data_IF_301508859961
#
_entry.id   IF_301508859961
#
_cell.length_a   1.000
_cell.length_b   1.000
_cell.length_c   1.000
_cell.angle_alpha   90.00
_cell.angle_beta   90.00
_cell.angle_gamma   90.00
#
_symmetry.space_group_name_H-M   'P 1'
#
loop_
_entity.id
_entity.type
_entity.pdbx_description
1 polymer ?
#
# COMPACT_ATOMS: atom_id res chain seq x y z
N UNK A 1 39.92 -52.35 -31.73
CA UNK A 1 40.91 -52.63 -33.20
C UNK A 1 41.86 -52.40 -32.31
N UNK A 2 43.18 -53.07 -31.73
CA UNK A 2 44.13 -53.59 -31.89
C UNK A 2 45.06 -52.49 -32.01
N UNK A 3 46.25 -51.86 -31.22
CA UNK A 3 47.44 -52.68 -30.24
C UNK A 3 49.01 -51.60 -30.98
N UNK A 4 49.63 -51.21 -30.53
CA UNK A 4 50.24 -51.69 -29.44
C UNK A 4 51.62 -50.87 -29.23
N UNK A 5 52.47 -50.85 -28.28
CA UNK A 5 53.72 -50.76 -27.95
C UNK A 5 54.44 -49.71 -27.82
N UNK A 6 55.19 -48.84 -27.03
CA UNK A 6 56.07 -48.89 -25.82
C UNK A 6 57.36 -49.28 -26.67
N UNK A 7 58.39 -48.29 -25.92
CA UNK A 7 59.61 -49.02 -25.86
C UNK A 7 60.92 -47.42 -25.45
N UNK A 8 61.65 -48.41 -24.21
CA UNK A 8 62.25 -47.68 -23.52
C UNK A 8 63.43 -47.67 -23.40
N UNK A 9 64.63 -47.24 -22.32
CA UNK A 9 65.91 -47.34 -22.54
C UNK A 9 67.07 -46.41 -23.08
N UNK A 10 68.17 -45.75 -22.94
CA UNK A 10 68.77 -45.85 -21.82
C UNK A 10 69.57 -44.53 -21.61
N UNK A 11 70.12 -43.53 -20.61
CA UNK A 11 70.38 -44.06 -19.31
C UNK A 11 71.57 -42.71 -18.85
N UNK A 12 71.57 -43.26 -16.88
CA UNK A 12 72.33 -42.45 -16.63
C UNK A 12 71.69 -40.83 -15.65
N UNK A 13 71.18 -41.18 -14.35
CA UNK A 13 71.74 -40.92 -13.05
C UNK A 13 72.49 -39.24 -12.89
N UNK A 14 71.91 -38.78 -12.08
CA UNK A 14 71.94 -38.58 -10.33
C UNK A 14 71.24 -37.14 -10.15
N UNK A 15 70.71 -37.19 -8.92
CA UNK A 15 70.76 -36.71 -7.51
C UNK A 15 69.94 -35.30 -7.97
N UNK A 16 68.91 -34.69 -7.68
CA UNK A 16 68.16 -34.62 -6.67
C UNK A 16 66.40 -34.31 -6.54
N UNK A 17 66.37 -35.28 -5.95
CA UNK A 17 64.62 -35.79 -5.96
C UNK A 17 63.75 -34.45 -4.38
N UNK A 18 62.93 -33.31 -5.39
CA UNK A 18 62.00 -32.47 -4.41
C UNK A 18 60.95 -33.38 -4.84
N UNK A 19 60.08 -34.13 -3.61
CA UNK A 19 58.78 -34.59 -4.10
C UNK A 19 57.67 -33.46 -4.65
N UNK A 20 57.27 -33.18 -5.96
CA UNK A 20 56.16 -33.01 -6.37
C UNK A 20 54.78 -33.52 -6.11
N UNK A 21 53.99 -33.43 -5.10
CA UNK A 21 53.08 -33.78 -4.84
C UNK A 21 51.74 -33.10 -4.24
N UNK A 22 52.68 -31.95 -3.68
CA UNK A 22 52.08 -31.29 -2.73
C UNK A 22 50.98 -29.89 -3.30
N UNK A 23 51.71 -30.12 -4.89
CA UNK A 23 50.93 -28.82 -5.31
C UNK A 23 49.81 -28.43 -6.40
N UNK A 24 49.14 -29.81 -6.79
CA UNK A 24 47.76 -29.71 -7.85
C UNK A 24 46.53 -29.86 -6.73
N UNK A 25 46.66 -30.10 -5.38
CA UNK A 25 45.43 -30.03 -4.25
C UNK A 25 44.98 -29.10 -4.39
N UNK A 26 46.55 -27.99 -3.76
CA UNK A 26 46.10 -26.37 -3.25
C UNK A 26 45.88 -26.02 -4.07
N UNK A 27 46.09 -25.42 -5.71
CA UNK A 27 45.75 -24.68 -6.58
C UNK A 27 44.30 -25.36 -7.25
N UNK A 28 43.71 -26.50 -6.80
CA UNK A 28 42.02 -26.43 -7.21
C UNK A 28 41.43 -25.78 -6.20
N UNK A 29 42.01 -25.59 -4.53
CA UNK A 29 41.37 -25.63 -3.38
C UNK A 29 41.80 -23.83 -3.34
N UNK A 30 42.68 -23.92 -3.48
CA UNK A 30 42.80 -21.96 -3.27
C UNK A 30 42.09 -21.16 -5.06
N UNK A 31 42.18 -22.06 -6.09
CA UNK A 31 41.04 -21.57 -7.28
C UNK A 31 39.86 -21.70 -6.90
N UNK A 32 39.18 -22.24 -6.52
CA UNK A 32 37.95 -22.97 -5.65
C UNK A 32 37.43 -21.81 -4.47
N UNK A 33 38.12 -21.52 -3.66
CA UNK A 33 38.19 -20.46 -2.72
C UNK A 33 37.77 -18.81 -2.83
N UNK A 34 38.69 -18.86 -4.00
CA UNK A 34 38.58 -17.00 -4.96
C UNK A 34 38.11 -17.24 -5.76
N UNK A 35 37.42 -18.25 -6.02
CA UNK A 35 35.86 -17.85 -7.01
C UNK A 35 34.71 -18.12 -6.36
N UNK A 36 34.51 -18.83 -5.17
CA UNK A 36 33.69 -18.94 -3.98
C UNK A 36 33.38 -17.46 -3.23
N UNK A 37 35.03 -17.31 -2.84
CA UNK A 37 35.12 -15.57 -2.47
C UNK A 37 34.40 -14.53 -3.52
N UNK A 38 34.48 -14.63 -4.79
CA UNK A 38 34.63 -13.25 -5.61
C UNK A 38 32.81 -13.63 -5.86
N UNK A 39 32.20 -14.58 -5.85
CA UNK A 39 31.08 -15.22 -6.25
C UNK A 39 29.80 -14.25 -4.87
N UNK A 40 30.78 -14.38 -3.84
CA UNK A 40 30.05 -14.34 -2.17
C UNK A 40 30.19 -12.66 -2.20
N UNK A 41 30.88 -12.00 -3.03
CA UNK A 41 31.26 -10.72 -2.93
C UNK A 41 30.56 -9.92 -3.79
N UNK A 42 30.35 -10.41 -5.03
CA UNK A 42 29.39 -10.19 -6.21
C UNK A 42 28.32 -10.18 -5.52
N UNK A 43 27.54 -11.10 -4.79
CA UNK A 43 26.11 -11.32 -4.44
C UNK A 43 25.51 -10.60 -3.44
N UNK A 44 26.66 -9.98 -2.42
CA UNK A 44 26.63 -8.98 -1.49
C UNK A 44 26.49 -7.73 -1.92
N UNK A 45 27.06 -7.30 -3.09
CA UNK A 45 27.50 -6.08 -3.55
C UNK A 45 26.38 -5.88 -4.23
N UNK A 46 25.15 -7.29 -5.44
CA UNK A 46 24.32 -6.52 -6.02
C UNK A 46 23.24 -6.43 -4.86
N UNK A 47 23.34 -6.99 -3.68
CA UNK A 47 22.23 -6.88 -3.05
C UNK A 47 22.40 -5.45 -2.35
N UNK A 48 23.24 -5.09 -2.16
CA UNK A 48 23.66 -3.60 -1.70
C UNK A 48 23.07 -2.42 -2.16
N UNK A 49 23.42 -2.91 -3.51
CA UNK A 49 23.32 -1.58 -4.67
C UNK A 49 21.52 -1.79 -5.04
N UNK A 50 20.85 -2.80 -5.15
CA UNK A 50 19.68 -3.04 -4.86
C UNK A 50 19.00 -2.48 -3.70
N UNK A 51 19.22 -2.77 -2.57
CA UNK A 51 18.68 -2.16 -1.25
C UNK A 51 18.72 -0.66 -1.58
N UNK A 52 20.14 0.13 -2.08
CA UNK A 52 19.67 1.52 -2.03
C UNK A 52 19.25 1.96 -3.12
N UNK A 53 18.71 1.42 -4.00
CA UNK A 53 18.25 1.95 -5.44
C UNK A 53 16.87 1.81 -4.89
N UNK A 54 16.22 0.92 -4.79
CA UNK A 54 15.06 0.53 -4.09
C UNK A 54 14.59 0.91 -2.62
N UNK A 55 15.16 0.40 -1.83
CA UNK A 55 15.03 0.78 -0.36
C UNK A 55 14.74 2.23 -0.26
N UNK A 56 15.87 2.85 -0.78
CA UNK A 56 16.32 4.43 -0.48
C UNK A 56 15.76 5.28 -1.63
N UNK A 57 14.87 4.26 -2.68
CA UNK A 57 14.56 5.46 -3.77
C UNK A 57 15.31 6.01 -4.86
N UNK A 58 16.76 5.56 -5.40
CA UNK A 58 18.20 6.47 -5.37
C UNK A 58 17.91 6.19 -7.08
N UNK A 59 18.04 7.11 -7.58
CA UNK A 59 18.56 7.30 -9.25
C UNK A 59 19.15 5.64 -9.78
N UNK A 60 18.96 4.97 -10.70
CA UNK A 60 19.42 3.74 -11.54
C UNK A 60 21.15 4.06 -11.44
N UNK A 61 21.47 5.28 -12.32
CA UNK A 61 22.53 5.45 -12.13
C UNK A 61 23.40 5.70 -10.79
N UNK A 62 23.30 5.84 -9.48
CA UNK A 62 23.66 6.12 -8.41
C UNK A 62 24.76 5.01 -8.15
N UNK A 63 24.92 3.37 -8.67
CA UNK A 63 25.49 2.34 -9.02
C UNK A 63 26.90 3.16 -9.87
N UNK A 64 26.91 3.70 -10.75
CA UNK A 64 28.08 4.42 -11.42
C UNK A 64 28.55 5.82 -11.11
N UNK A 65 28.12 5.99 -10.33
CA UNK A 65 28.42 7.51 -9.44
C UNK A 65 29.59 7.39 -8.83
N UNK A 66 31.08 8.12 -8.93
CA UNK A 66 32.11 8.14 -9.33
C UNK A 66 32.20 8.00 -7.01
N UNK A 67 31.79 9.25 -6.72
CA UNK A 67 31.46 9.42 -5.18
C UNK A 67 31.44 8.83 -4.76
N UNK A 68 30.20 7.89 -5.24
CA UNK A 68 28.99 6.50 -4.61
C UNK A 68 29.98 5.33 -4.38
N UNK A 69 30.31 5.13 -5.55
CA UNK A 69 31.52 3.65 -5.66
C UNK A 69 32.54 4.05 -4.41
N UNK A 70 32.92 5.17 -4.63
CA UNK A 70 34.38 5.41 -3.49
C UNK A 70 34.22 5.09 -2.47
N UNK A 71 33.05 5.78 -2.04
CA UNK A 71 32.41 5.87 -0.29
C UNK A 71 31.45 4.47 0.07
N UNK A 72 30.78 3.71 -0.78
CA UNK A 72 30.14 2.35 -0.74
C UNK A 72 30.52 1.65 -0.39
N UNK A 73 32.28 1.26 -0.17
CA UNK A 73 32.33 -0.33 0.00
C UNK A 73 31.99 -1.52 -0.39
N UNK A 74 31.24 -1.42 -1.88
CA UNK A 74 30.81 -1.98 -2.27
C UNK A 74 31.77 -2.61 -4.21
N UNK A 75 31.39 -3.77 -4.27
CA UNK A 75 32.20 -3.79 -5.92
C UNK A 75 31.64 -2.83 -7.19
N UNK A 76 32.21 -2.27 -7.89
CA UNK A 76 31.27 -1.66 -8.83
C UNK A 76 30.36 -2.46 -9.27
N UNK A 77 29.37 -1.87 -9.64
CA UNK A 77 28.22 -2.49 -10.63
C UNK A 77 28.08 -1.32 -11.62
N UNK A 78 27.50 -1.94 -12.84
CA UNK A 78 26.90 -0.97 -13.89
C UNK A 78 25.49 -1.22 -13.97
N UNK A 79 24.69 0.07 -15.01
CA UNK A 79 22.79 0.16 -14.65
C UNK A 79 22.71 -1.01 -15.74
N UNK A 80 23.51 -1.33 -16.27
CA UNK A 80 22.92 -2.77 -17.11
C UNK A 80 22.76 -3.61 -16.75
N UNK A 81 23.70 -4.37 -15.76
CA UNK A 81 23.94 -5.24 -14.70
C UNK A 81 22.81 -5.31 -13.99
N UNK A 82 22.70 -4.27 -13.09
CA UNK A 82 21.47 -3.89 -12.31
C UNK A 82 19.76 -3.92 -13.16
N UNK A 83 19.76 -3.52 -13.84
CA UNK A 83 18.55 -3.82 -14.91
C UNK A 83 18.30 -4.96 -14.78
N UNK A 84 19.32 -6.00 -15.33
CA UNK A 84 18.92 -7.30 -15.16
C UNK A 84 18.91 -7.91 -14.12
N UNK A 85 19.61 -7.57 -12.93
CA UNK A 85 18.77 -8.26 -11.49
C UNK A 85 17.62 -7.98 -10.65
N UNK A 86 17.31 -6.20 -11.52
CA UNK A 86 16.19 -6.29 -11.00
C UNK A 86 15.22 -6.94 -11.92
N UNK A 87 14.91 -7.28 -13.19
CA UNK A 87 14.03 -7.89 -13.92
C UNK A 87 13.77 -9.54 -13.53
N UNK A 88 15.16 -9.90 -13.11
CA UNK A 88 15.32 -11.69 -12.38
C UNK A 88 14.55 -11.22 -11.53
N UNK A 89 14.76 -10.51 -10.31
CA UNK A 89 14.33 -10.25 -8.67
C UNK A 89 13.17 -9.97 -9.06
N UNK A 90 12.02 -9.27 -10.06
CA UNK A 90 11.00 -9.11 -10.10
C UNK A 90 10.27 -10.58 -10.61
N UNK A 91 10.80 -11.15 -11.38
CA UNK A 91 10.25 -12.72 -11.86
C UNK A 91 10.38 -13.92 -10.39
N UNK A 92 11.59 -13.37 -9.72
CA UNK A 92 11.44 -14.27 -8.17
C UNK A 92 9.85 -13.92 -7.56
N UNK A 93 10.00 -12.66 -7.83
CA UNK A 93 9.06 -12.32 -6.17
C UNK A 93 7.75 -12.07 -6.86
N UNK A 94 7.55 -12.23 -8.85
CA UNK A 94 5.98 -12.45 -9.45
C UNK A 94 6.08 -14.43 -8.94
N UNK A 95 6.96 -15.22 -8.66
CA UNK A 95 7.09 -16.45 -8.96
C UNK A 95 6.29 -17.09 -7.57
N UNK A 96 6.95 -16.52 -6.59
CA UNK A 96 6.50 -16.23 -5.13
C UNK A 96 5.23 -15.98 -4.49
N UNK A 97 4.97 -15.08 -4.99
CA UNK A 97 3.60 -14.41 -4.56
C UNK A 97 2.38 -15.31 -5.43
N UNK A 98 2.76 -16.04 -6.49
CA UNK A 98 1.65 -17.01 -7.08
C UNK A 98 1.95 -18.39 -6.24
N UNK A 99 2.35 -18.46 -5.51
CA UNK A 99 2.43 -19.78 -4.64
C UNK A 99 1.94 -19.39 -2.96
N UNK A 100 1.25 -17.74 -2.74
CA UNK A 100 0.59 -17.42 -1.67
C UNK A 100 -0.41 -17.57 -1.10
N UNK A 101 -1.25 -17.34 -2.89
CA UNK A 101 -2.42 -16.72 -2.84
C UNK A 101 -3.45 -18.26 -2.05
N UNK A 102 -3.84 -17.23 -1.26
CA UNK A 102 -4.65 -18.73 0.24
C UNK A 102 -5.99 -18.51 -0.74
N UNK A 103 -6.85 -19.37 -0.32
CA UNK A 103 -8.00 -19.78 -1.15
C UNK A 103 -9.01 -18.27 -1.16
N UNK A 104 -8.76 -17.47 -0.19
CA UNK A 104 -9.65 -16.47 -0.06
C UNK A 104 -8.87 -15.25 0.29
N UNK A 105 -9.50 -14.29 -0.55
CA UNK A 105 -8.27 -13.04 -0.19
C UNK A 105 -9.62 -11.30 -0.61
N UNK A 106 -8.75 -10.16 -0.19
CA UNK A 106 -9.58 -9.01 -0.79
C UNK A 106 -8.67 -8.38 -1.96
N UNK A 107 -8.84 -7.89 -2.79
CA UNK A 107 -8.23 -7.05 -3.61
C UNK A 107 -8.37 -5.32 -3.51
N UNK A 108 -7.24 -4.57 -3.31
CA UNK A 108 -7.10 -3.44 -3.26
C UNK A 108 -6.89 -2.94 -4.35
N UNK A 109 -7.54 -1.90 -4.99
CA UNK A 109 -7.43 -1.26 -6.08
C UNK A 109 -7.89 0.35 -6.00
N UNK A 110 -6.70 1.22 -6.69
CA UNK A 110 -6.60 2.34 -6.89
C UNK A 110 -5.89 3.32 -8.21
N UNK A 111 -6.40 3.92 -8.25
CA UNK A 111 -5.47 5.40 -9.64
C UNK A 111 -5.12 6.11 -8.90
N UNK A 112 -3.51 6.59 -9.82
CA UNK A 112 -3.00 7.64 -9.53
C UNK A 112 -2.65 8.39 -10.65
N UNK A 113 -3.15 9.04 -11.31
CA UNK A 113 -2.86 10.28 -12.52
C UNK A 113 -1.40 11.53 -11.79
N UNK A 114 -0.52 10.88 -12.97
CA UNK A 114 0.64 12.03 -13.07
C UNK A 114 1.01 13.16 -14.27
N UNK A 115 0.65 14.77 -14.86
CA UNK A 115 0.54 15.13 -16.05
C UNK A 115 -0.11 14.36 -16.87
N UNK A 116 0.20 13.76 -18.13
CA UNK A 116 -0.63 12.83 -18.76
C UNK A 116 -0.95 11.46 -18.41
N UNK A 117 -0.25 10.90 -17.47
CA UNK A 117 -0.06 9.10 -17.19
C UNK A 117 -1.12 9.32 -16.09
N UNK A 118 -2.00 7.31 -16.59
CA UNK A 118 -3.01 7.04 -15.17
C UNK A 118 -2.18 5.84 -15.18
N UNK A 119 -2.14 5.63 -14.02
CA UNK A 119 -1.78 4.28 -13.49
C UNK A 119 -2.26 3.97 -12.22
N UNK A 120 -2.55 2.60 -12.77
CA UNK A 120 -3.80 1.38 -11.75
C UNK A 120 -2.86 1.00 -10.68
N UNK A 121 -3.37 0.56 -9.24
CA UNK A 121 -2.64 0.05 -8.26
C UNK A 121 -3.11 -1.42 -8.23
N UNK A 122 -2.83 -2.68 -7.78
CA UNK A 122 -3.66 -3.67 -7.62
C UNK A 122 -2.94 -4.31 -6.54
N UNK A 123 -3.43 -4.51 -5.29
CA UNK A 123 -2.69 -5.59 -3.99
C UNK A 123 -3.83 -6.53 -3.77
N UNK A 124 -2.95 -7.62 -3.45
CA UNK A 124 -3.76 -8.99 -2.80
C UNK A 124 -3.83 -8.43 -1.62
N UNK A 125 -4.77 -8.73 -0.88
CA UNK A 125 -5.06 -8.65 0.85
C UNK A 125 -4.94 -10.13 1.27
N UNK A 126 -4.54 -11.01 2.33
CA UNK A 126 -4.91 -12.04 2.83
C UNK A 126 -4.30 -12.89 3.88
N UNK A 127 -4.90 -13.58 4.65
CA UNK A 127 -4.22 -14.02 6.08
C UNK A 127 -3.36 -14.86 5.86
N UNK A 128 -2.30 -14.94 6.69
CA UNK A 128 -1.08 -16.05 6.55
C UNK A 128 -0.70 -16.28 8.04
N UNK A 129 -0.66 -17.12 8.91
CA UNK A 129 -0.59 -17.31 9.71
C UNK A 129 -0.89 -16.76 11.51
N UNK A 130 -2.41 -16.32 10.98
CA UNK A 130 -3.36 -15.18 11.63
C UNK A 130 -2.67 -13.71 11.59
N UNK A 131 -1.69 -13.44 10.65
CA UNK A 131 -1.31 -12.05 10.12
C UNK A 131 -1.76 -11.95 8.84
N UNK A 132 -2.39 -10.35 8.98
CA UNK A 132 -2.47 -9.60 7.72
C UNK A 132 -1.34 -9.49 6.30
N UNK A 133 -1.39 -9.88 5.79
CA UNK A 133 -0.25 -10.43 4.96
C UNK A 133 -1.30 -8.92 2.54
N UNK A 134 -0.54 -7.81 2.73
CA UNK A 134 -0.97 -7.08 1.94
C UNK A 134 0.42 -7.28 0.64
N UNK A 135 0.59 -7.73 -0.60
CA UNK A 135 1.52 -7.30 -1.85
C UNK A 135 0.60 -7.14 -2.43
N UNK A 136 1.63 -6.21 -3.39
CA UNK A 136 1.31 -5.02 -4.75
C UNK A 136 1.35 -6.51 -5.85
N UNK A 137 0.50 -6.40 -6.68
CA UNK A 137 0.54 -7.20 -7.61
C UNK A 137 0.56 -6.15 -9.41
N UNK A 138 0.06 -5.91 -8.83
CA UNK A 138 0.76 -4.65 -10.61
C UNK A 138 0.90 -2.74 -9.98
N UNK A 139 1.61 -2.01 -10.74
CA UNK A 139 1.07 -0.87 -10.39
C UNK A 139 1.91 -0.79 -11.81
N UNK A 140 0.66 -0.18 -13.07
CA UNK A 140 0.61 0.27 -14.69
C UNK A 140 0.31 0.71 -14.49
N UNK A 141 -0.41 1.40 -16.51
CA UNK A 141 -0.88 1.55 -16.91
C UNK A 141 -2.60 0.90 -16.88
N UNK A 142 -3.77 1.24 -17.56
CA UNK A 142 -4.47 0.21 -17.81
C UNK A 142 -4.36 -0.61 -19.49
N UNK A 143 -5.02 -1.49 -19.66
CA UNK A 143 -4.86 -2.35 -21.07
C UNK A 143 -4.60 -0.98 -22.22
N UNK A 144 -5.69 -0.78 -22.11
CA UNK A 144 -6.24 -0.05 -22.97
C UNK A 144 -6.37 1.59 -22.06
N UNK A 145 -4.96 2.35 -22.49
CA UNK A 145 -4.80 4.06 -21.52
C UNK A 145 -5.86 4.82 -21.78
N UNK A 146 -6.49 4.16 -23.65
CA UNK A 146 -7.53 5.73 -23.48
C UNK A 146 -8.85 5.92 -22.97
N UNK A 147 -9.61 4.30 -22.46
CA UNK A 147 -10.33 3.77 -22.00
C UNK A 147 -10.45 3.45 -20.13
N UNK A 148 -11.37 4.45 -19.18
CA UNK A 148 -10.83 4.88 -17.96
C UNK A 148 -12.37 3.97 -17.33
N UNK A 149 -13.07 3.37 -18.37
CA UNK A 149 -14.31 2.56 -17.88
C UNK A 149 -13.97 1.52 -17.14
N UNK A 150 -15.10 1.10 -16.46
CA UNK A 150 -15.12 -0.36 -15.67
C UNK A 150 -14.93 -1.21 -15.84
N UNK A 151 -15.61 -1.83 -17.29
CA UNK A 151 -14.86 -3.14 -18.08
C UNK A 151 -13.69 -3.08 -18.46
N UNK A 152 -12.54 -1.77 -18.77
CA UNK A 152 -11.26 -2.09 -18.91
C UNK A 152 -10.74 -1.91 -17.28
N UNK A 153 -11.26 -2.00 -16.15
CA UNK A 153 -10.78 -2.28 -15.31
C UNK A 153 -10.83 -2.93 -14.59
N UNK A 154 -11.89 -4.11 -15.22
CA UNK A 154 -12.44 -5.04 -14.72
C UNK A 154 -11.21 -6.27 -15.70
N UNK A 155 -10.84 -5.62 -16.63
CA UNK A 155 -10.06 -6.96 -17.44
C UNK A 155 -9.08 -6.70 -17.10
N UNK A 156 -8.42 -5.02 -16.92
CA UNK A 156 -6.62 -4.77 -16.14
C UNK A 156 -6.54 -6.10 -14.80
N UNK A 157 -7.88 -6.58 -13.77
CA UNK A 157 -7.60 -7.03 -12.69
C UNK A 157 -7.74 -8.20 -12.98
N UNK A 158 -8.34 -8.70 -13.81
CA UNK A 158 -8.33 -10.18 -14.42
C UNK A 158 -7.00 -10.93 -14.88
N UNK A 159 -6.78 -9.98 -15.53
CA UNK A 159 -5.08 -10.33 -15.97
C UNK A 159 -4.28 -10.47 -15.13
N UNK A 160 -4.23 -9.46 -14.69
CA UNK A 160 -3.09 -9.18 -12.94
C UNK A 160 -3.26 -10.64 -12.62
N UNK A 161 -4.41 -11.27 -12.23
CA UNK A 161 -4.88 -12.37 -11.46
C UNK A 161 -4.02 -13.38 -12.12
N UNK A 162 -4.55 -13.65 -13.49
CA UNK A 162 -4.15 -14.56 -14.21
C UNK A 162 -2.36 -14.78 -14.41
N UNK A 163 -2.05 -13.74 -14.87
CA UNK A 163 -0.23 -13.79 -14.73
C UNK A 163 0.61 -14.24 -13.29
N UNK A 164 -0.55 -14.14 -12.04
CA UNK A 164 -0.04 -14.76 -10.97
C UNK A 164 -0.75 -16.18 -10.62
N UNK A 165 -1.46 -16.82 -11.39
CA UNK A 165 -1.65 -18.31 -11.61
C UNK A 165 -2.74 -17.61 -10.04
N UNK A 166 -3.90 -16.64 -9.80
CA UNK A 166 -4.11 -16.72 -8.70
C UNK A 166 -6.19 -16.73 -9.18
N UNK A 167 -6.57 -17.74 -8.42
CA UNK A 167 -8.09 -17.60 -8.92
C UNK A 167 -8.84 -16.50 -8.68
N UNK A 168 -9.31 -16.02 -9.30
CA UNK A 168 -10.29 -14.54 -9.64
C UNK A 168 -11.65 -15.24 -8.48
N UNK A 169 -11.76 -16.15 -8.36
CA UNK A 169 -13.47 -16.54 -7.67
C UNK A 169 -12.79 -16.88 -5.52
N UNK A 170 -11.85 -16.80 -5.60
CA UNK A 170 -11.13 -16.38 -4.29
C UNK A 170 -11.61 -14.68 -3.66
N UNK A 171 -11.23 -14.17 -4.94
CA UNK A 171 -11.89 -13.01 -3.92
C UNK A 171 -13.38 -12.32 -3.59
N UNK A 172 -13.13 -11.74 -2.37
CA UNK A 172 -14.19 -11.91 -1.07
C UNK A 172 -14.88 -10.35 -1.69
N UNK A 173 -14.08 -9.47 -2.14
CA UNK A 173 -14.01 -8.12 -1.86
C UNK A 173 -13.33 -7.43 -2.97
N UNK A 174 -13.47 -6.21 -3.55
CA UNK A 174 -12.43 -5.32 -3.72
C UNK A 174 -12.81 -3.95 -2.34
N UNK A 175 -11.56 -3.47 -2.51
CA UNK A 175 -11.62 -2.16 -1.71
C UNK A 175 -10.62 -1.05 -2.39
N UNK A 176 -11.61 0.45 -2.63
CA UNK A 176 -10.89 1.55 -2.73
C UNK A 176 -11.48 2.48 -2.73
N UNK A 177 -11.50 3.63 -2.77
CA UNK A 177 -12.46 4.90 -2.62
C UNK A 177 -13.77 4.01 -3.54
N UNK A 178 -14.75 5.10 -3.65
CA UNK A 178 -16.15 5.04 -3.48
C UNK A 178 -16.18 5.72 -4.84
N UNK A 179 -15.44 5.88 -6.00
CA UNK A 179 -16.35 6.22 -7.14
C UNK A 179 -16.97 5.64 -7.68
N UNK A 180 -17.58 6.10 -8.92
CA UNK A 180 -18.47 5.33 -9.72
C UNK A 180 -17.98 4.39 -10.58
N UNK A 181 -16.83 4.79 -10.73
CA UNK A 181 -15.90 3.59 -11.63
C UNK A 181 -16.00 2.77 -10.69
N UNK A 182 -15.42 2.58 -9.95
CA UNK A 182 -14.72 1.39 -8.53
C UNK A 182 -16.18 0.73 -8.55
N UNK A 183 -16.59 1.13 -7.90
CA UNK A 183 -18.57 0.57 -7.60
C UNK A 183 -18.71 -0.32 -9.14
N UNK A 184 -18.87 0.19 -10.14
CA UNK A 184 -19.02 -0.74 -11.12
C UNK A 184 -18.27 -1.38 -11.58
N UNK A 185 -16.99 -1.53 -11.22
CA UNK A 185 -15.77 -2.45 -11.41
C UNK A 185 -16.23 -3.87 -10.30
N UNK A 186 -16.33 -3.67 -9.47
CA UNK A 186 -17.16 -4.35 -8.11
C UNK A 186 -17.93 -4.97 -8.78
N UNK A 187 -19.24 -4.70 -8.90
CA UNK A 187 -20.17 -5.39 -9.45
C UNK A 187 -20.22 -5.88 -10.70
N UNK A 188 -19.30 -5.63 -11.90
CA UNK A 188 -19.29 -6.63 -12.75
C UNK A 188 -18.35 -7.89 -12.07
N UNK A 189 -17.19 -7.48 -10.99
CA UNK A 189 -16.14 -8.56 -10.82
C UNK A 189 -17.36 -9.62 -9.71
N UNK A 190 -18.43 -9.00 -9.60
CA UNK A 190 -19.31 -9.98 -8.64
C UNK A 190 -18.80 -9.83 -6.92
N UNK A 191 -18.72 -8.79 -6.50
CA UNK A 191 -17.89 -8.61 -5.40
C UNK A 191 -18.26 -8.08 -4.93
N UNK A 192 -18.69 -7.41 -3.65
CA UNK A 192 -18.86 -6.26 -2.80
C UNK A 192 -17.33 -5.07 -3.07
N UNK A 193 -18.04 -3.75 -2.94
CA UNK A 193 -16.54 -2.86 -2.55
C UNK A 193 -16.61 -2.52 -1.30
N UNK A 194 -15.91 -2.54 -0.41
CA UNK A 194 -15.83 -2.12 0.95
C UNK A 194 -15.09 -0.73 0.46
N UNK A 195 -15.78 0.27 0.97
CA UNK A 195 -15.61 1.79 0.98
C UNK A 195 -14.26 2.45 1.53
N UNK A 196 -13.29 3.43 0.81
CA UNK A 196 -12.12 3.68 1.94
C UNK A 196 -12.77 4.83 3.28
N UNK A 197 -12.60 4.10 3.89
CA UNK A 197 -12.95 4.94 5.42
C UNK A 197 -11.85 6.24 5.67
N UNK A 198 -10.93 6.15 4.83
CA UNK A 198 -10.21 7.81 5.05
C UNK A 198 -10.70 8.43 4.11
N UNK A 199 -11.23 8.21 3.04
CA UNK A 199 -11.89 8.75 2.45
C UNK A 199 -13.15 9.22 2.58
N UNK A 200 -14.12 8.51 3.48
CA UNK A 200 -15.82 9.11 4.00
C UNK A 200 -15.08 10.18 5.03
N UNK A 201 -13.90 9.35 5.95
CA UNK A 201 -13.33 10.93 7.10
C UNK A 201 -13.14 12.11 6.17
N UNK A 202 -12.79 12.08 5.26
CA UNK A 202 -11.85 13.04 4.38
C UNK A 202 -13.33 14.09 3.69
N UNK A 203 -14.41 13.98 3.61
CA UNK A 203 -15.44 14.41 2.94
C UNK A 203 -15.85 14.88 4.41
N UNK A 204 -16.36 14.02 5.36
CA UNK A 204 -17.12 14.32 6.37
C UNK A 204 -17.08 15.62 7.11
N UNK A 205 -16.09 15.67 7.35
CA UNK A 205 -15.43 17.61 8.07
C UNK A 205 -16.53 18.69 7.65
N UNK A 206 -16.84 18.56 6.17
CA UNK A 206 -17.06 19.76 5.40
C UNK A 206 -18.46 20.99 6.09
N UNK A 207 -19.74 19.74 6.75
CA UNK A 207 -20.50 20.40 7.07
C UNK A 207 -20.47 21.13 8.42
N UNK A 208 -19.14 20.71 8.95
CA UNK A 208 -18.71 21.53 10.44
C UNK A 208 -18.07 22.58 9.99
N UNK A 209 -17.06 22.66 8.87
CA UNK A 209 -16.17 23.95 8.91
C UNK A 209 -17.29 25.05 8.31
N UNK A 210 -18.76 24.53 7.92
CA UNK A 210 -19.27 25.69 7.56
C UNK A 210 -19.43 26.66 8.69
N UNK A 211 -19.46 26.05 9.61
CA UNK A 211 -20.10 26.98 11.02
C UNK A 211 -18.38 28.13 11.18
N UNK A 212 -17.08 27.25 10.83
CA UNK A 212 -16.51 28.65 11.00
C UNK A 212 -15.68 28.97 9.30
N UNK A 213 -16.13 29.11 8.54
CA UNK A 213 -15.80 29.26 7.20
C UNK A 213 -15.36 30.90 7.35
N UNK A 214 -15.83 31.55 7.91
CA UNK A 214 -15.11 33.16 8.15
C UNK A 214 -14.23 33.43 8.73
N UNK A 215 -13.63 32.32 9.69
CA UNK A 215 -12.49 32.37 10.87
C UNK A 215 -11.24 31.33 9.57
N UNK A 216 -11.53 30.50 9.30
CA UNK A 216 -10.93 29.68 8.16
C UNK A 216 -10.46 30.57 6.76
N UNK A 217 -11.30 31.69 6.17
CA UNK A 217 -10.87 32.40 4.82
C UNK A 217 -10.29 33.43 5.75
N UNK A 218 -10.50 34.00 6.66
CA UNK A 218 -9.31 35.33 7.40
C UNK A 218 -8.14 34.37 7.29
N UNK A 219 -8.31 33.38 8.63
CA UNK A 219 -6.98 32.58 8.37
C UNK A 219 -6.11 32.38 7.48
N UNK A 220 -6.95 31.93 6.28
CA UNK A 220 -5.97 31.91 4.60
C UNK A 220 -5.50 32.85 4.11
N UNK A 221 -6.65 33.98 4.31
CA UNK A 221 -6.08 34.92 4.02
C UNK A 221 -4.52 35.44 4.67
N UNK A 222 -4.56 36.01 5.65
CA UNK A 222 -3.48 35.71 5.99
C UNK A 222 -2.21 35.18 6.53
N UNK A 223 -2.60 33.70 6.04
CA UNK A 223 -1.65 32.80 5.57
C UNK A 223 -0.64 33.23 4.26
N UNK A 224 -1.34 33.40 3.30
CA UNK A 224 -1.51 33.70 2.40
C UNK A 224 -0.46 34.96 2.24
N UNK A 225 -1.05 36.23 3.28
CA UNK A 225 -0.12 37.11 2.90
C UNK A 225 1.30 37.32 3.55
N UNK A 226 1.45 36.25 4.51
CA UNK A 226 2.69 35.88 4.76
C UNK A 226 3.67 34.58 4.16
N UNK A 227 3.20 34.68 3.44
CA UNK A 227 3.44 33.97 2.06
C UNK A 227 4.40 34.34 1.17
N UNK A 228 4.02 35.49 1.16
CA UNK A 228 4.89 36.97 -0.23
C UNK A 228 5.67 36.91 0.62
N UNK A 229 6.71 37.45 -0.30
CA UNK A 229 8.57 37.62 -0.33
C UNK A 229 8.89 38.52 0.61
N UNK A 230 8.07 39.36 0.43
CA UNK A 230 8.78 40.78 1.86
C UNK A 230 8.25 40.01 3.29
N UNK A 231 6.40 39.76 3.38
CA UNK A 231 6.44 39.21 4.69
C UNK A 231 6.89 37.96 4.98
N UNK A 232 7.37 37.21 4.61
CA UNK A 232 8.06 35.91 4.36
C UNK A 232 9.59 36.36 5.10
N UNK A 233 9.92 36.97 4.56
CA UNK A 233 11.39 37.44 5.01
C UNK A 233 11.55 38.47 6.40
N UNK A 234 10.47 38.69 7.12
CA UNK A 234 10.16 39.34 8.10
C UNK A 234 9.85 38.40 8.92
N UNK A 235 9.11 37.37 8.74
CA UNK A 235 8.59 35.99 9.36
C UNK A 235 9.92 35.17 9.87
N UNK A 236 10.70 35.31 8.81
CA UNK A 236 12.10 34.39 9.52
C UNK A 236 12.85 34.95 10.13
N UNK A 237 12.74 36.40 10.66
CA UNK A 237 13.57 37.01 11.53
C UNK A 237 13.08 37.00 12.81
N UNK A 238 11.47 36.56 12.87
CA UNK A 238 10.82 36.04 14.27
C UNK A 238 10.56 34.65 14.79
N UNK A 239 10.28 33.87 13.52
CA UNK A 239 10.17 32.67 13.65
C UNK A 239 11.18 31.30 12.35
N UNK A 240 11.46 30.20 13.21
CA UNK A 240 11.84 29.39 12.62
C UNK A 240 10.52 28.85 11.24
N UNK A 241 9.63 29.00 11.62
CA UNK A 241 7.90 28.39 10.86
C UNK A 241 7.45 29.32 9.76
N UNK A 242 7.72 28.56 9.08
CA UNK A 242 7.27 29.10 7.58
C UNK A 242 5.16 29.15 7.42
N UNK A 243 4.71 29.64 6.79
CA UNK A 243 3.07 29.69 6.83
C UNK A 243 2.90 28.63 5.71
N UNK A 244 1.67 27.64 6.54
CA UNK A 244 0.80 26.65 5.64
C UNK A 244 -0.34 27.16 4.84
N UNK A 245 -0.55 26.97 3.63
CA UNK A 245 -1.71 27.17 2.96
C UNK A 245 -2.50 26.27 2.86
N UNK A 246 -3.82 26.42 2.95
CA UNK A 246 -5.12 25.31 2.89
C UNK A 246 -4.81 25.02 1.60
N UNK A 247 -5.45 23.84 0.81
CA UNK A 247 -6.24 22.90 -0.05
C UNK A 247 -7.72 23.24 0.29
N UNK A 248 -7.82 23.18 -0.71
CA UNK A 248 -9.69 23.64 -0.88
C UNK A 248 -10.42 22.08 -0.94
N UNK A 249 -9.44 20.99 -1.17
CA UNK A 249 -10.16 19.52 -1.36
C UNK A 249 -10.01 18.96 -0.09
N UNK A 250 -8.44 18.92 0.73
CA UNK A 250 -8.52 18.04 1.98
C UNK A 250 -9.00 19.09 3.79
N UNK A 251 -9.30 18.44 4.24
CA UNK A 251 -9.81 18.92 5.56
C UNK A 251 -8.29 18.82 6.44
N UNK A 252 -7.25 17.67 6.17
CA UNK A 252 -6.32 17.79 6.89
C UNK A 252 -5.47 19.29 6.61
N UNK A 253 -5.61 19.73 4.73
CA UNK A 253 -5.05 20.99 5.10
C UNK A 253 -5.29 21.97 5.99
N UNK A 254 -6.37 22.14 6.06
CA UNK A 254 -7.35 23.04 6.63
C UNK A 254 -6.95 23.18 8.81
N UNK A 255 -6.82 21.41 8.67
CA UNK A 255 -6.09 21.66 10.12
C UNK A 255 -4.56 22.09 10.14
N UNK A 256 -3.39 21.76 9.37
CA UNK A 256 -1.90 21.91 9.40
C UNK A 256 -2.47 24.01 9.22
N UNK A 257 -2.92 24.73 8.39
CA UNK A 257 -3.33 25.90 8.02
C UNK A 257 -3.77 26.69 9.89
N UNK A 258 -4.27 26.01 10.13
CA UNK A 258 -4.95 26.58 11.55
C UNK A 258 -3.91 25.92 12.64
N UNK A 259 -3.25 25.01 12.94
CA UNK A 259 -2.13 24.57 13.63
C UNK A 259 -1.52 25.54 13.68
N UNK A 260 -0.36 25.82 11.97
CA UNK A 260 0.43 26.48 11.91
C UNK A 260 0.39 28.25 12.29
N UNK A 261 -0.60 28.48 11.82
CA UNK A 261 -0.96 29.47 12.73
C UNK A 261 -1.58 30.40 13.98
N UNK A 262 -2.11 29.42 14.76
CA UNK A 262 -1.65 29.52 15.71
C UNK A 262 -0.70 29.58 16.57
N UNK A 263 0.63 28.70 16.22
CA UNK A 263 1.75 28.42 16.24
C UNK A 263 3.01 29.83 15.94
N UNK A 264 2.34 30.29 14.83
CA UNK A 264 3.09 31.38 14.56
C UNK A 264 2.23 33.02 14.70
N UNK A 265 1.11 32.82 15.49
CA UNK A 265 0.09 33.75 15.66
C UNK A 265 0.94 35.09 16.51
N UNK A 266 1.79 35.41 17.37
CA UNK A 266 2.74 36.66 17.87
C UNK A 266 3.36 36.95 16.78
N UNK A 267 4.06 36.26 15.93
CA UNK A 267 5.35 36.24 14.90
C UNK A 267 4.01 37.28 13.99
N UNK A 268 3.24 36.67 13.28
CA UNK A 268 2.49 37.18 12.59
C UNK A 268 1.74 38.51 12.45
N UNK A 269 1.49 38.80 13.79
CA UNK A 269 0.71 40.12 13.92
C UNK A 269 1.91 41.13 13.98
N UNK A 270 2.68 40.90 14.81
CA UNK A 270 4.09 41.31 13.81
C UNK A 270 4.75 42.21 12.78
N UNK A 271 4.64 40.86 11.92
CA UNK A 271 5.23 41.09 10.59
C UNK A 271 3.54 41.71 9.94
N UNK A 272 1.98 41.74 10.10
CA UNK A 272 1.61 42.36 9.36
C UNK A 272 1.41 44.02 10.10
N UNK A 273 2.04 44.24 10.57
CA UNK A 273 2.42 45.91 10.86
C UNK A 273 3.19 46.51 10.28
N UNK A 274 4.22 45.07 10.22
CA UNK A 274 5.72 45.68 9.48
C UNK A 274 5.03 45.99 7.32
N UNK A 275 4.39 44.83 7.02
CA UNK A 275 3.46 44.62 6.04
C UNK A 275 2.35 45.81 6.01
N UNK A 276 2.21 46.81 6.83
CA UNK A 276 1.12 47.69 6.40
C UNK A 276 -0.30 47.10 6.18
N UNK A 277 -0.83 45.94 6.96
CA UNK A 277 -2.07 45.25 6.70
C UNK A 277 -2.51 44.29 7.96
N UNK A 278 -2.68 45.33 8.83
CA UNK A 278 -2.75 44.80 10.34
C UNK A 278 -4.26 44.20 10.42
N UNK A 279 -5.16 45.16 9.36
CA UNK A 279 -6.91 44.89 9.39
C UNK A 279 -6.61 43.52 8.75
N UNK A 280 -6.06 42.70 8.24
CA UNK A 280 -6.16 41.48 7.95
C UNK A 280 -6.11 40.12 9.34
N UNK A 281 -5.29 40.69 10.00
CA UNK A 281 -5.45 39.56 11.48
C UNK A 281 -6.91 39.42 11.68
N UNK A 282 -7.36 38.49 12.49
CA UNK A 282 -8.38 37.98 13.46
C UNK A 282 -8.57 38.46 14.18
N UNK A 283 -9.55 39.25 14.91
CA UNK A 283 -10.04 39.64 16.65
C UNK A 283 -9.70 38.30 17.29
N UNK A 284 -9.72 39.30 18.60
CA UNK A 284 -9.44 38.59 19.41
C UNK A 284 -10.39 37.11 19.80
N UNK A 285 -11.33 37.58 19.41
CA UNK A 285 -12.60 36.59 19.65
C UNK A 285 -12.73 36.03 18.43
N UNK A 286 -12.44 35.79 17.17
CA UNK A 286 -12.42 35.26 15.95
C UNK A 286 -10.83 34.48 16.51
N UNK A 287 -9.84 34.81 16.92
CA UNK A 287 -9.01 33.77 17.68
C UNK A 287 -9.21 32.90 18.53
N UNK A 288 -9.91 33.27 19.28
CA UNK A 288 -10.27 32.49 20.35
C UNK A 288 -11.38 31.17 20.27
N UNK A 289 -11.72 31.89 18.92
CA UNK A 289 -13.23 30.73 18.27
C UNK A 289 -12.30 29.79 17.49
N UNK A 290 -11.31 30.10 16.71
CA UNK A 290 -10.10 29.25 16.14
C UNK A 290 -9.37 28.47 17.04
N UNK A 291 -9.13 29.23 18.51
CA UNK A 291 -8.42 27.79 19.55
C UNK A 291 -9.55 26.98 19.73
N UNK A 292 -10.47 27.21 20.13
CA UNK A 292 -11.74 26.47 20.11
C UNK A 292 -11.93 25.49 18.78
N UNK A 293 -11.96 25.57 17.88
CA UNK A 293 -11.81 24.69 16.78
C UNK A 293 -10.88 23.69 16.32
N UNK A 294 -9.63 24.48 17.00
CA UNK A 294 -8.82 23.29 16.68
C UNK A 294 -8.61 22.29 17.71
N UNK A 295 -8.94 22.68 19.02
CA UNK A 295 -8.90 21.92 20.13
C UNK A 295 -10.10 20.77 20.42
N UNK A 296 -10.91 20.98 19.65
CA UNK A 296 -12.87 20.10 19.69
C UNK A 296 -12.68 19.47 18.74
N UNK A 297 -12.94 20.20 17.35
CA UNK A 297 -13.12 19.33 15.99
C UNK A 297 -12.54 18.69 15.51
N UNK A 298 -11.40 19.94 15.22
CA UNK A 298 -10.12 19.33 14.70
C UNK A 298 -9.19 18.50 15.36
N UNK A 299 -9.15 18.62 16.67
CA UNK A 299 -8.36 17.23 17.08
C UNK A 299 -9.07 15.85 17.17
N UNK A 300 -10.33 15.63 16.86
CA UNK A 300 -11.50 14.53 16.56
C UNK A 300 -10.55 14.19 15.27
N UNK A 301 -10.86 15.09 14.42
CA UNK A 301 -10.73 14.09 12.84
C UNK A 301 -9.46 13.82 12.86
N UNK A 302 -8.26 14.81 13.21
CA UNK A 302 -6.81 14.36 13.27
C UNK A 302 -6.56 12.97 13.72
N UNK A 303 -7.10 12.35 15.34
CA UNK A 303 -6.84 11.35 15.95
C UNK A 303 -7.71 10.75 15.30
N UNK A 304 -8.24 10.71 14.54
CA UNK A 304 -9.12 9.68 13.78
C UNK A 304 -8.64 9.07 12.63
N UNK A 305 -8.34 9.96 11.92
CA UNK A 305 -7.47 9.98 10.63
C UNK A 305 -6.20 9.43 10.85
N UNK A 306 -5.89 9.38 11.80
CA UNK A 306 -4.12 8.31 12.10
C UNK A 306 -4.69 7.17 12.96
N UNK A 307 -5.84 6.91 13.26
CA UNK A 307 -6.71 5.53 14.13
C UNK A 307 -6.46 4.62 12.29
N UNK A 308 -7.15 5.24 11.06
CA UNK A 308 -7.58 4.79 9.94
C UNK A 308 -6.40 4.37 9.37
N UNK A 309 -4.97 5.50 9.55
CA UNK A 309 -3.90 4.97 8.61
C UNK A 309 -3.18 3.62 9.41
N UNK A 310 -3.46 3.34 10.76
CA UNK A 310 -2.39 2.13 11.07
C UNK A 310 -3.36 0.77 10.34
N UNK A 311 -2.15 0.13 10.39
CA UNK A 311 -2.36 -1.77 9.78
C UNK A 311 -2.97 -2.58 10.65
N UNK A 312 -3.45 -2.42 12.10
CA UNK A 312 -4.24 -3.46 12.65
C UNK A 312 -5.84 -3.03 12.44
N UNK A 313 -5.73 -1.89 11.98
CA UNK A 313 -7.15 -1.24 12.17
C UNK A 313 -8.19 -2.22 11.83
N UNK A 314 -9.62 -2.56 11.97
CA UNK A 314 -10.25 -3.77 11.61
C UNK A 314 -11.65 -2.81 10.87
N UNK A 315 -12.40 -3.29 10.31
CA UNK A 315 -13.52 -2.93 10.14
C UNK A 315 -14.36 -2.34 11.40
N UNK A 316 -14.46 -3.41 12.60
CA UNK A 316 -15.22 -3.10 13.32
C UNK A 316 -14.92 -1.98 14.04
N UNK A 317 -13.40 -1.81 14.00
CA UNK A 317 -12.57 -0.69 14.72
C UNK A 317 -13.19 0.61 13.95
N UNK A 318 -13.17 0.77 13.13
CA UNK A 318 -13.44 1.81 12.35
C UNK A 318 -15.30 2.22 12.40
N UNK A 319 -16.05 1.29 12.33
CA UNK A 319 -17.72 1.64 13.16
C UNK A 319 -17.18 1.97 13.98
N UNK A 320 -16.83 1.72 15.29
CA UNK A 320 -17.03 2.47 16.57
C UNK A 320 -16.54 3.39 16.34
N UNK A 321 -15.08 3.92 15.86
CA UNK A 321 -15.04 5.06 16.00
C UNK A 321 -15.63 6.22 15.56
N UNK A 322 -16.52 6.01 13.95
CA UNK A 322 -17.36 6.23 13.28
C UNK A 322 -18.22 6.84 13.99
N UNK A 323 -19.10 5.40 14.74
CA UNK A 323 -20.23 5.83 16.06
C UNK A 323 -20.05 6.99 16.96
N UNK A 324 -18.79 6.97 17.94
CA UNK A 324 -18.34 7.96 18.65
C UNK A 324 -18.15 9.73 18.07
N UNK A 325 -17.68 9.49 16.91
CA UNK A 325 -17.32 10.83 16.43
C UNK A 325 -19.06 11.33 15.42
N UNK A 326 -19.92 10.23 15.33
CA UNK A 326 -21.19 10.88 15.03
C UNK A 326 -22.06 10.99 16.17
N UNK A 327 -21.69 10.61 16.95
CA UNK A 327 -22.29 10.88 18.85
C UNK A 327 -22.01 12.62 18.57
N UNK A 328 -20.63 12.40 19.09
CA UNK A 328 -19.82 13.66 19.11
C UNK A 328 -20.22 14.89 18.43
N UNK A 329 -20.13 15.19 16.89
CA UNK A 329 -20.55 15.52 15.57
C UNK A 329 -21.41 15.35 14.70
N UNK A 330 -22.76 15.24 15.18
CA UNK A 330 -23.44 14.69 14.56
C UNK A 330 -24.00 15.07 13.21
N UNK A 331 -23.42 16.36 12.65
CA UNK A 331 -23.43 16.72 11.50
C UNK A 331 -22.23 15.79 10.41
N UNK A 332 -21.59 15.10 10.84
CA UNK A 332 -20.62 13.88 10.36
C UNK A 332 -21.40 12.82 9.96
N UNK A 333 -22.39 12.44 10.20
CA UNK A 333 -23.46 11.23 10.18
C UNK A 333 -23.45 10.86 8.55
N UNK A 334 -23.40 12.05 7.87
CA UNK A 334 -23.99 11.90 6.47
C UNK A 334 -23.15 11.34 5.80
N UNK A 335 -21.78 10.69 6.04
CA UNK A 335 -20.45 9.85 5.48
C UNK A 335 -20.31 8.96 6.17
N UNK A 336 -20.23 9.32 7.88
CA UNK A 336 -19.77 8.52 8.91
C UNK A 336 -20.42 7.45 9.31
N UNK A 337 -22.20 7.87 9.03
CA UNK A 337 -23.51 6.85 9.51
C UNK A 337 -23.61 5.60 8.84
N UNK A 338 -24.01 4.76 9.53
CA UNK A 338 -23.90 3.04 8.80
C UNK A 338 -25.19 3.15 7.73
N UNK A 339 -25.84 4.35 7.57
CA UNK A 339 -27.22 4.39 7.29
C UNK A 339 -26.59 5.61 5.82
N UNK A 340 -25.38 6.20 6.02
CA UNK A 340 -25.17 6.81 4.96
C UNK A 340 -25.27 6.36 3.27
N UNK A 341 -25.76 7.53 2.65
CA UNK A 341 -25.92 7.19 1.71
C UNK A 341 -24.64 6.93 0.47
N UNK A 342 -23.66 7.45 1.08
CA UNK A 342 -22.23 6.93 0.44
C UNK A 342 -22.07 5.10 0.78
N UNK A 343 -21.82 4.50 1.58
CA UNK A 343 -21.78 2.91 1.77
C UNK A 343 -23.09 2.13 0.59
N UNK A 344 -22.78 1.66 -0.11
CA UNK A 344 -23.18 1.17 -1.28
C UNK A 344 -23.42 -0.52 -1.17
N UNK A 345 -22.76 -0.95 -0.32
CA UNK A 345 -22.78 -2.43 0.06
C UNK A 345 -22.52 -2.92 1.46
N UNK A 346 -23.69 -1.98 2.35
CA UNK A 346 -24.55 -1.77 3.83
C UNK A 346 -24.14 -3.42 4.29
N UNK A 347 -24.90 -4.08 3.39
CA UNK A 347 -25.10 -5.11 4.47
C UNK A 347 -23.93 -6.34 4.43
N UNK A 348 -22.96 -6.25 3.60
CA UNK A 348 -21.49 -6.52 3.46
C UNK A 348 -21.15 -5.80 4.57
N UNK A 349 -20.78 -4.83 4.79
CA UNK A 349 -19.66 -4.14 5.79
C UNK A 349 -20.46 -4.12 7.16
N UNK A 350 -21.79 -4.57 7.43
CA UNK A 350 -22.54 -5.10 8.66
C UNK A 350 -22.07 -5.94 9.61
N UNK A 351 -22.55 -7.22 8.20
CA UNK A 351 -22.20 -8.32 8.43
C UNK A 351 -20.44 -8.71 8.84
N UNK A 352 -19.44 -8.10 8.04
CA UNK A 352 -18.15 -8.17 8.61
C UNK A 352 -17.77 -7.86 9.70
N UNK A 353 -18.41 -6.39 10.30
CA UNK A 353 -18.72 -5.70 11.48
C UNK A 353 -18.72 -6.51 13.16
N UNK A 354 -20.09 -7.38 12.59
CA UNK A 354 -20.92 -8.14 13.55
C UNK A 354 -19.65 -9.05 13.55
N UNK A 355 -19.33 -9.87 12.48
CA UNK A 355 -18.33 -11.36 12.61
C UNK A 355 -17.35 -10.78 13.52
N UNK A 356 -16.54 -9.84 13.40
CA UNK A 356 -15.55 -9.10 13.88
C UNK A 356 -15.52 -9.33 15.18
N UNK A 357 -16.86 -8.73 15.68
CA UNK A 357 -17.18 -8.21 17.25
C UNK A 357 -17.29 -9.81 17.54
N UNK A 358 -16.99 -10.51 17.18
CA UNK A 358 -18.12 -12.29 17.18
C UNK A 358 -19.49 -12.70 18.10
N UNK A 359 -20.42 -11.16 16.96
CA UNK A 359 -21.73 -11.46 17.29
C UNK A 359 -22.46 -12.23 15.65
N UNK A 360 -21.85 -13.28 15.50
CA UNK A 360 -22.12 -13.68 13.98
C UNK A 360 -23.81 -14.05 14.41
N UNK A 361 -23.98 -14.67 15.51
CA UNK A 361 -25.66 -14.64 16.04
C UNK A 361 -26.48 -13.80 15.73
N UNK A 362 -26.29 -12.18 15.17
CA UNK A 362 -26.82 -11.38 14.88
C UNK A 362 -27.17 -11.70 13.63
N UNK A 363 -26.62 -12.15 12.96
CA UNK A 363 -26.66 -11.60 11.49
C UNK A 363 -27.79 -11.71 10.65
N UNK A 364 -28.57 -11.01 10.06
CA UNK A 364 -29.68 -10.98 9.43
C UNK A 364 -29.19 -12.04 8.18
N UNK A 365 -30.73 -12.36 7.39
CA UNK A 365 -30.37 -13.46 6.25
C UNK A 365 -29.85 -13.06 5.34
N UNK A 366 -30.04 -11.49 5.24
CA UNK A 366 -29.59 -10.73 3.77
C UNK A 366 -27.94 -10.10 4.02
N UNK A 367 -27.72 -10.48 5.12
CA UNK A 367 -26.38 -10.13 5.72
C UNK A 367 -25.64 -11.18 5.82
N UNK A 368 -26.57 -12.20 5.96
CA UNK A 368 -25.24 -13.77 5.74
C UNK A 368 -25.30 -14.00 4.20
N UNK A 369 -25.99 -13.77 3.37
CA UNK A 369 -26.47 -13.90 1.74
C UNK A 369 -24.77 -13.10 1.57
N UNK A 370 -24.48 -11.64 1.84
CA UNK A 370 -23.78 -10.92 1.55
C UNK A 370 -22.18 -11.58 1.82
N UNK A 371 -22.08 -12.39 3.08
CA UNK A 371 -20.84 -13.24 3.34
C UNK A 371 -20.83 -14.68 3.01
N UNK A 372 -21.80 -14.90 2.42
CA UNK A 372 -22.02 -16.57 2.39
C UNK A 372 -20.63 -17.05 1.90
N UNK A 373 -19.49 -15.97 1.09
CA UNK A 373 -18.24 -16.73 1.08
C UNK A 373 -16.89 -16.86 1.75
N UNK A 374 -17.70 -16.52 3.28
CA UNK A 374 -16.54 -16.38 4.12
C UNK A 374 -17.19 -17.25 5.15
N UNK A 375 -18.25 -18.56 4.76
CA UNK A 375 -18.58 -19.48 5.93
C UNK A 375 -17.62 -20.50 5.84
N UNK A 376 -16.73 -20.97 6.53
CA UNK A 376 -15.94 -22.11 6.76
C UNK A 376 -16.08 -23.63 6.38
N UNK A 377 -17.84 -23.51 6.10
CA UNK A 377 -18.13 -25.31 6.09
C UNK A 377 -19.01 -24.72 4.81
N UNK A 378 -18.55 -25.16 3.48
CA UNK A 378 -19.54 -24.44 2.38
C UNK A 378 -20.84 -25.53 2.14
N UNK A 379 -20.81 -26.70 2.63
CA UNK A 379 -21.43 -28.13 2.68
C UNK A 379 -22.85 -28.12 3.34
N UNK A 380 -23.05 -27.04 4.30
CA UNK A 380 -24.73 -26.98 4.44
C UNK A 380 -25.42 -26.06 3.86
N UNK A 381 -24.89 -25.16 2.81
CA UNK A 381 -25.67 -24.14 1.96
C UNK A 381 -26.11 -24.66 0.83
N UNK A 382 -25.63 -25.89 0.00
CA UNK A 382 -26.12 -26.52 -1.02
C UNK A 382 -27.01 -27.72 -0.76
N UNK A 383 -27.56 -27.73 0.01
CA UNK A 383 -28.95 -28.48 -0.49
C UNK A 383 -29.78 -28.14 -0.60
N UNK A 384 -30.17 -27.55 -2.05
CA UNK A 384 -31.07 -27.37 -2.77
C UNK A 384 -30.83 -29.29 -3.24
N UNK A 385 -31.56 -29.87 -2.33
CA UNK A 385 -31.89 -31.34 -2.79
C UNK A 385 -33.20 -31.19 -2.74
N UNK A 386 -33.71 -32.14 -3.92
CA UNK A 386 -35.18 -32.44 -3.69
C UNK A 386 -36.03 -32.39 -3.32
N UNK A 387 -37.18 -31.96 -3.42
CA UNK A 387 -38.56 -31.93 -2.67
C UNK A 387 -39.00 -33.27 -2.45
N UNK A 388 -38.77 -33.68 -1.23
CA UNK A 388 -39.12 -34.53 -0.67
C UNK A 388 -40.33 -33.96 0.36
N UNK A 389 -41.62 -34.75 0.12
CA UNK A 389 -42.63 -33.79 0.46
C UNK A 389 -42.83 -33.44 2.31
N UNK A 390 -41.79 -33.16 2.82
CA UNK A 390 -42.42 -32.84 4.09
C UNK A 390 -43.23 -32.06 4.26
N UNK A 391 -44.53 -32.00 5.23
CA UNK A 391 -45.71 -31.50 6.07
C UNK A 391 -44.86 -30.38 6.24
N UNK A 392 -46.00 -29.52 7.20
CA UNK A 392 -45.66 -28.33 7.09
C UNK A 392 -45.10 -28.52 9.13
N UNK A 393 -45.23 -29.09 9.15
CA UNK A 393 -44.54 -29.26 10.94
C UNK A 393 -42.69 -30.14 10.44
N UNK A 394 -42.63 -30.68 9.47
CA UNK A 394 -41.29 -30.98 9.19
C UNK A 394 -40.49 -29.90 8.64
N UNK A 395 -41.10 -28.88 7.83
CA UNK A 395 -40.70 -27.82 7.72
C UNK A 395 -40.71 -26.29 8.53
N UNK A 396 -41.20 -26.39 9.61
CA UNK A 396 -41.21 -25.63 10.96
C UNK A 396 -40.22 -26.43 11.64
N UNK A 397 -40.07 -27.59 11.92
CA UNK A 397 -39.44 -28.32 12.88
C UNK A 397 -37.70 -28.01 12.06
N UNK A 398 -37.60 -28.13 10.54
CA UNK A 398 -36.46 -28.18 9.99
C UNK A 398 -35.25 -26.97 10.02
N UNK A 399 -36.83 -25.83 10.21
CA UNK A 399 -36.08 -24.23 10.29
C UNK A 399 -35.89 -23.96 11.74
N UNK A 400 -36.27 -24.34 12.82
CA UNK A 400 -36.20 -24.52 14.21
C UNK A 400 -34.52 -24.93 14.25
N UNK A 401 -34.75 -26.14 13.74
CA UNK A 401 -32.85 -27.01 13.85
C UNK A 401 -31.83 -25.70 13.33
N UNK A 402 -32.10 -25.84 12.10
CA UNK A 402 -31.37 -24.49 11.50
C UNK A 402 -31.62 -23.54 11.76
N UNK A 403 -31.87 -23.23 12.53
CA UNK A 403 -31.94 -21.45 13.41
C UNK A 403 -31.37 -21.68 14.66
N UNK A 404 -31.41 -23.10 15.33
CA UNK A 404 -30.91 -23.71 16.97
C UNK A 404 -29.45 -23.75 16.30
N UNK A 405 -28.85 -24.36 15.15
CA UNK A 405 -27.33 -24.92 15.14
C UNK A 405 -26.70 -23.54 14.07
N UNK A 406 -27.04 -22.49 13.93
CA UNK A 406 -26.52 -21.18 13.46
C UNK A 406 -25.20 -20.66 14.52
N UNK A 407 -24.44 -21.64 14.60
CA UNK A 407 -23.20 -21.13 14.92
C UNK A 407 -22.09 -21.16 13.79
N UNK A 408 -22.66 -20.40 12.67
CA UNK A 408 -21.92 -20.43 11.48
C UNK A 408 -20.42 -19.93 12.09
N UNK A 409 -19.22 -20.82 11.34
CA UNK A 409 -17.84 -20.71 11.82
C UNK A 409 -17.74 -20.18 10.41
N UNK A 410 -16.99 -19.11 10.51
CA UNK A 410 -16.55 -17.77 9.59
C UNK A 410 -15.09 -18.01 9.67
N UNK A 411 -14.88 -17.86 8.20
CA UNK A 411 -13.09 -17.74 7.94
C UNK A 411 -12.76 -16.40 8.96
N UNK A 412 -11.16 -16.51 9.01
CA UNK A 412 -10.55 -15.20 9.66
C UNK A 412 -11.10 -14.00 8.77
N UNK A 413 -11.06 -12.82 9.06
CA UNK A 413 -11.65 -11.84 7.91
C UNK A 413 -10.74 -10.56 8.16
N UNK A 414 -9.42 -10.60 9.01
CA UNK A 414 -8.49 -9.82 9.41
C UNK A 414 -8.19 -9.32 7.99
N UNK A 415 -7.49 -9.82 6.78
CA UNK A 415 -7.16 -9.52 5.43
C UNK A 415 -8.23 -8.28 5.06
N UNK A 416 -9.35 -8.11 5.10
CA UNK A 416 -10.09 -7.14 4.77
C UNK A 416 -10.12 -5.95 5.45
N UNK A 417 -9.26 -4.79 4.08
CA UNK A 417 -9.17 -3.43 4.66
C UNK A 417 -9.88 -2.67 4.96
N UNK A 418 -9.95 -1.70 5.70
CA UNK A 418 -10.93 -0.61 5.63
C UNK A 418 -10.80 0.66 4.97
N UNK A 419 -9.35 0.57 4.52
CA UNK A 419 -8.98 2.13 3.99
C UNK A 419 -8.12 1.62 2.79
N UNK A 420 -8.00 2.16 1.58
CA UNK A 420 -7.03 2.10 0.86
C UNK A 420 -5.73 2.81 0.90
N UNK A 421 -5.67 3.57 2.46
CA UNK A 421 -4.37 3.74 2.66
C UNK A 421 -2.67 3.58 1.82
N UNK A 422 -2.93 1.93 1.75
CA UNK A 422 -1.61 1.22 1.04
C UNK A 422 -1.65 1.95 -0.41
N UNK A 423 -2.34 2.41 -1.49
CA UNK A 423 -2.11 2.70 -2.53
C UNK A 423 -2.29 3.79 -2.41
N UNK A 424 -2.67 4.93 -1.53
CA UNK A 424 -1.86 6.10 -1.25
C UNK A 424 -0.96 6.44 -0.75
N UNK A 425 0.39 5.60 -0.33
CA UNK A 425 1.45 5.75 0.25
C UNK A 425 2.14 4.65 -0.68
N UNK A 426 1.68 4.31 -1.78
CA UNK A 426 2.03 3.72 -3.08
C UNK A 426 2.41 4.96 -4.10
N UNK A 427 1.44 5.52 -3.94
CA UNK A 427 0.89 7.16 -4.66
C UNK A 427 2.51 8.32 -4.71
N UNK A 428 2.09 8.20 -3.22
CA UNK A 428 3.14 9.20 -2.62
C UNK A 428 4.63 8.42 -3.08
N UNK A 429 5.04 7.59 -3.24
CA UNK A 429 6.51 6.98 -3.61
C UNK A 429 6.55 6.94 -4.99
N UNK A 430 5.43 6.20 -6.04
CA UNK A 430 5.87 6.75 -6.93
C UNK A 430 6.08 8.44 -7.42
N UNK A 431 5.41 9.06 -6.80
CA UNK A 431 5.13 10.77 -7.22
C UNK A 431 6.78 10.77 -6.57
N UNK A 432 7.67 10.62 -5.93
CA UNK A 432 9.14 10.49 -5.73
C UNK A 432 9.76 9.98 -6.60
N UNK A 433 9.57 8.92 -7.45
CA UNK A 433 10.29 7.76 -8.24
C UNK A 433 10.32 8.65 -9.91
N UNK A 434 9.04 9.11 -10.06
CA UNK A 434 8.54 10.26 -11.26
C UNK A 434 8.39 11.86 -11.15
N UNK A 435 9.86 12.08 -10.80
CA UNK A 435 10.16 13.56 -10.90
C UNK A 435 10.53 13.49 -12.42
N UNK A 436 10.35 14.96 -12.78
CA UNK A 436 10.70 15.73 -14.47
C UNK A 436 11.79 15.14 -14.55
N UNK A 437 12.72 15.08 -13.87
CA UNK A 437 14.62 14.48 -14.04
C UNK A 437 14.36 13.51 -14.54
N UNK A 438 13.42 12.50 -14.40
CA UNK A 438 13.18 10.99 -13.66
C UNK A 438 12.16 9.94 -14.88
N UNK A 439 11.30 11.65 -15.66
CA UNK A 439 10.58 10.95 -16.54
C UNK A 439 11.06 10.31 -18.27
N UNK A 440 12.74 10.24 -18.21
CA UNK A 440 12.99 9.66 -19.65
C UNK A 440 13.04 8.02 -18.75
N UNK A 441 12.45 7.81 -17.44
CA UNK A 441 12.33 6.49 -16.70
C UNK A 441 11.65 5.68 -17.56
N UNK A 442 11.78 4.51 -18.51
CA UNK A 442 10.72 3.67 -19.31
C UNK A 442 9.96 3.17 -18.41
N UNK A 443 8.43 3.41 -18.50
CA UNK A 443 7.25 2.95 -17.72
C UNK A 443 7.76 1.33 -16.83
N UNK A 444 8.00 0.40 -17.58
CA UNK A 444 8.37 -0.60 -17.26
C UNK A 444 9.06 -0.61 -16.38
N UNK A 445 10.47 0.18 -16.28
CA UNK A 445 11.55 0.24 -14.88
C UNK A 445 11.07 0.90 -14.08
N UNK A 446 9.46 1.83 -14.30
CA UNK A 446 8.73 2.59 -13.09
C UNK A 446 8.46 1.35 -11.95
N UNK A 447 7.71 0.64 -12.67
CA UNK A 447 7.11 -0.21 -12.70
C UNK A 447 7.59 -1.49 -11.38
N UNK A 448 8.85 -1.87 -12.47
CA UNK A 448 9.85 -2.96 -11.34
C UNK A 448 10.38 -1.77 -9.97
N UNK A 449 10.86 -1.09 -10.51
CA UNK A 449 11.22 -0.35 -9.01
C UNK A 449 10.04 -0.21 -7.87
N UNK A 450 8.60 0.06 -8.25
CA UNK A 450 7.28 0.05 -7.38
C UNK A 450 7.62 -1.36 -6.72
N UNK A 451 7.78 -2.49 -7.66
CA UNK A 451 6.80 -3.86 -7.09
C UNK A 451 7.54 -4.15 -6.18
N UNK A 452 9.38 -4.02 -6.40
CA UNK A 452 10.25 -4.01 -5.78
C UNK A 452 10.02 -3.76 -4.16
N UNK A 453 9.98 -2.26 -4.36
CA UNK A 453 9.80 -1.50 -2.77
C UNK A 453 8.82 -1.46 -2.25
N UNK A 454 7.45 -1.94 -3.15
CA UNK A 454 5.99 -2.01 -2.53
C UNK A 454 5.77 -3.99 -1.65
N UNK A 455 6.94 -4.81 -2.22
CA UNK A 455 7.01 -5.66 -1.83
C UNK A 455 8.15 -6.33 -1.37
N UNK A 456 8.90 -5.04 -0.04
CA UNK A 456 10.74 -5.30 0.13
C UNK A 456 10.63 -6.62 0.95
N UNK A 457 9.66 -7.33 2.13
CA UNK A 457 9.32 -8.17 2.74
C UNK A 457 9.74 -9.63 1.92
N UNK A 458 9.83 -10.02 0.70
CA UNK A 458 9.93 -10.63 -0.48
C UNK A 458 11.13 -10.96 -0.82
N UNK A 459 11.85 -10.33 -0.56
CA UNK A 459 13.63 -10.14 -0.92
C UNK A 459 14.25 -9.69 -0.17
N UNK A 460 15.46 -9.87 0.05
CA UNK A 460 16.38 -10.22 1.10
C UNK A 460 17.53 -10.71 0.28
N UNK A 461 18.83 -11.12 1.32
CA UNK A 461 20.31 -11.03 0.60
C UNK A 461 20.16 -12.59 -0.55
N UNK A 462 19.26 -13.24 0.09
CA UNK A 462 19.31 -15.09 -0.54
C UNK A 462 18.60 -14.96 -1.31
N UNK A 463 17.39 -14.07 -1.71
CA UNK A 463 16.88 -14.06 -3.07
C UNK A 463 17.88 -13.18 -4.09
N UNK A 464 18.36 -12.64 -3.93
CA UNK A 464 19.40 -11.66 -4.27
C UNK A 464 20.12 -12.71 -5.03
N UNK A 465 21.30 -13.06 -4.25
CA UNK A 465 21.84 -14.16 -4.24
C UNK A 465 21.81 -14.90 -5.04
N UNK A 466 20.29 -15.88 -5.08
CA UNK A 466 19.92 -16.76 -6.19
C UNK A 466 19.62 -16.25 -7.53
N UNK A 467 19.27 -15.35 -7.47
CA UNK A 467 18.91 -13.99 -8.78
C UNK A 467 20.24 -14.13 -9.45
N UNK A 468 21.41 -13.50 -9.06
CA UNK A 468 22.64 -13.22 -9.38
C UNK A 468 23.08 -14.46 -9.98
N UNK A 469 23.41 -15.54 -9.21
CA UNK A 469 23.67 -17.11 -10.01
C UNK A 469 23.06 -17.51 -11.14
N UNK A 470 21.48 -17.29 -11.24
CA UNK A 470 21.02 -17.05 -12.34
C UNK A 470 21.24 -16.30 -13.76
N UNK A 471 21.74 -15.15 -13.28
CA UNK A 471 21.83 -14.04 -14.30
C UNK A 471 23.53 -14.16 -14.76
N UNK A 472 23.98 -14.71 -13.84
CA UNK A 472 26.03 -14.53 -14.30
C UNK A 472 25.90 -16.22 -14.70
#
# INVERSE_FOLDING_TARGET
MTIVVLLDKLGVVDVVGVNLSYTRKSILTQGRTGTARYSSLLRKAAFGWIDWIVGGELPLNFCENELTRKNAGLSPNSKATLKKYLTALVAFVEGSLSIIAGELYALLFDGWSAGSDHFVAVFICYTKGGERKRHLLAFASLIDETNQTAPNHKDFILRTLERFNIDPRGAVCLSGDNCATNISTARLLGVPLVDCSSHRMNLAPERVFKKYEVELNLIAAVMRKLSTTKASGHLRRLAPLKPVRRNAIRWSSKFDMVDRFLEILVPARTVMLQVEDPALMPSPAQVARVKSLRKNELSIFQSVSMALQDECTSLADVRAIFEDVVEVLPETAHHLGTDAAIVKFRHFEDAIVKIQQGNQGELLAVELKAVRKLVASPTELNADGDVEDVGFAGRALKRRRLAAEQDHKFVDTTFLQPTSNAAERLFSMAKRLYKDKRKRLLPRTLEQLIFLRANRDMWGLAEVAQVVDQVE
#
